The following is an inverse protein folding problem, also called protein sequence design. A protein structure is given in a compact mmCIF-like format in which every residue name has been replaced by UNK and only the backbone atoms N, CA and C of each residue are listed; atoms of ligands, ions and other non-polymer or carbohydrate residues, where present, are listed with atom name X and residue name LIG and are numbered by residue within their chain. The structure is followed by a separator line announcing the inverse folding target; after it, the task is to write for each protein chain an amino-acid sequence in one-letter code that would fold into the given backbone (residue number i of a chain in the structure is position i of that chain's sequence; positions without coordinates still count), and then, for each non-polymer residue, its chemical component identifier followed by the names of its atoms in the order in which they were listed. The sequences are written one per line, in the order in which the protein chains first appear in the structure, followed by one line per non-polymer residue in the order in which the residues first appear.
data_IF_532269588003
#
_entry.id   IF_532269588003
#
_cell.length_a   1.000
_cell.length_b   1.000
_cell.length_c   1.000
_cell.angle_alpha   90.00
_cell.angle_beta   90.00
_cell.angle_gamma   90.00
#
_symmetry.space_group_name_H-M   'P 1'
#
loop_
_entity.id
_entity.type
_entity.pdbx_description
1 polymer ?
#
# COMPACT_ATOMS: atom_id res chain seq x y z
N UNK A 1 -7.98 7.53 8.21
CA UNK A 1 -7.80 6.67 7.90
C UNK A 1 -9.01 5.59 8.86
N UNK A 2 -10.12 5.21 8.32
CA UNK A 2 -11.41 4.27 8.77
C UNK A 2 -11.14 3.08 8.19
N UNK A 3 -10.80 2.25 9.40
CA UNK A 3 -11.53 0.18 8.94
C UNK A 3 -12.58 0.29 9.30
N UNK A 4 -13.04 -0.43 8.79
CA UNK A 4 -14.79 -1.13 9.05
C UNK A 4 -14.78 -2.56 9.05
N UNK A 5 -15.16 -3.39 9.49
CA UNK A 5 -15.56 -4.80 9.38
C UNK A 5 -16.64 -4.96 8.77
N UNK A 6 -16.76 -5.74 7.35
CA UNK A 6 -17.57 -6.31 6.78
C UNK A 6 -17.90 -8.06 6.66
N UNK A 7 -18.94 -8.34 7.05
CA UNK A 7 -19.44 -10.05 7.39
C UNK A 7 -19.70 -10.85 5.99
N UNK A 8 -18.99 -11.83 5.26
CA UNK A 8 -19.45 -12.54 4.81
C UNK A 8 -20.45 -13.70 5.08
N UNK A 9 -20.92 -14.69 4.36
CA UNK A 9 -21.55 -15.96 4.70
C UNK A 9 -21.04 -16.92 3.97
N UNK A 10 -20.69 -18.04 3.62
CA UNK A 10 -20.85 -19.39 3.18
C UNK A 10 -20.80 -20.60 4.36
N UNK A 11 -21.83 -21.25 3.78
CA UNK A 11 -22.05 -22.30 4.68
C UNK A 11 -22.29 -22.71 5.93
N UNK A 12 -22.88 -23.87 6.40
CA UNK A 12 -23.10 -24.35 7.56
C UNK A 12 -21.44 -24.56 8.91
N UNK A 13 -20.49 -23.69 8.47
CA UNK A 13 -19.41 -23.31 9.01
C UNK A 13 -19.33 -22.11 9.51
N UNK A 14 -19.32 -21.29 10.52
CA UNK A 14 -18.94 -20.09 10.64
C UNK A 14 -17.82 -19.31 10.91
N UNK A 15 -17.13 -19.35 9.85
CA UNK A 15 -15.56 -18.94 9.68
C UNK A 15 -15.71 -16.91 9.98
N UNK A 16 -15.50 -16.79 10.96
CA UNK A 16 -15.23 -14.94 10.89
C UNK A 16 -14.03 -14.55 10.04
N UNK A 17 -14.14 -14.72 9.02
CA UNK A 17 -13.27 -13.86 8.17
C UNK A 17 -13.99 -12.82 8.23
N UNK A 18 -12.75 -11.62 9.39
CA UNK A 18 -12.94 -9.83 8.85
C UNK A 18 -12.24 -9.42 7.75
N UNK A 19 -13.01 -9.25 6.95
CA UNK A 19 -12.51 -8.10 5.84
C UNK A 19 -11.87 -6.58 6.21
N UNK A 20 -11.04 -6.24 6.20
CA UNK A 20 -10.43 -4.80 6.27
C UNK A 20 -10.65 -4.41 5.43
N UNK A 21 -11.25 -3.07 5.03
CA UNK A 21 -11.48 -2.25 3.63
C UNK A 21 -10.81 -0.71 4.63
N UNK A 22 -9.55 -0.71 3.65
CA UNK A 22 -9.06 0.96 3.92
C UNK A 22 -9.45 1.71 2.58
N UNK A 23 -10.35 3.28 3.17
CA UNK A 23 -10.67 3.81 2.08
C UNK A 23 -9.95 4.92 1.75
N UNK A 24 -9.60 5.49 0.26
CA UNK A 24 -8.89 6.29 0.04
C UNK A 24 -10.09 6.89 -1.02
N UNK A 25 -10.93 8.23 0.02
CA UNK A 25 -12.24 8.78 -1.05
C UNK A 25 -11.39 9.67 -2.08
N UNK A 26 -12.66 10.08 -3.14
CA UNK A 26 -12.19 11.03 -4.15
C UNK A 26 -11.36 12.03 -3.42
N UNK A 27 -10.19 12.39 -4.32
CA UNK A 27 -8.99 13.73 -3.83
C UNK A 27 -7.73 13.58 -3.90
N UNK A 28 -6.65 14.15 -3.79
CA UNK A 28 -5.38 13.56 -3.99
C UNK A 28 -4.54 13.85 -2.55
N UNK A 29 -3.89 12.21 -2.32
CA UNK A 29 -3.37 12.09 -1.37
C UNK A 29 -2.21 11.89 -1.23
N UNK A 30 -1.18 12.81 -1.00
CA UNK A 30 0.51 12.97 -1.22
C UNK A 30 1.28 12.24 0.58
N UNK A 31 1.57 11.33 0.51
CA UNK A 31 2.09 10.62 1.27
C UNK A 31 3.68 10.37 1.65
N UNK A 32 4.38 10.33 2.56
CA UNK A 32 5.76 9.30 2.85
C UNK A 32 5.66 8.22 2.85
N UNK A 33 6.10 7.03 3.59
CA UNK A 33 6.32 5.68 3.87
C UNK A 33 4.81 4.81 4.27
N UNK A 34 3.98 3.75 3.60
CA UNK A 34 3.01 4.02 3.95
C UNK A 34 3.41 1.73 4.41
N UNK A 35 2.85 1.77 5.36
CA UNK A 35 3.12 0.65 5.64
C UNK A 35 1.59 -0.55 5.56
N UNK A 36 1.49 -1.28 5.44
CA UNK A 36 0.00 -2.35 5.41
C UNK A 36 0.46 -3.59 5.76
N UNK A 37 0.19 -3.40 6.70
CA UNK A 37 0.90 -4.83 7.70
C UNK A 37 -0.15 -5.55 8.35
N UNK A 38 -0.38 -7.49 7.90
CA UNK A 38 -1.58 -7.84 8.61
C UNK A 38 -0.64 -8.27 9.94
N UNK A 39 -1.66 -9.32 10.56
CA UNK A 39 -3.18 -9.75 9.85
C UNK A 39 -4.52 -9.20 10.08
N UNK A 40 -5.38 -8.79 9.19
CA UNK A 40 -6.44 -8.55 9.35
C UNK A 40 -6.66 -10.19 9.54
N UNK A 41 -8.12 -10.87 10.08
CA UNK A 41 -8.10 -12.68 9.79
C UNK A 41 -9.44 -12.36 8.82
N UNK A 42 -8.69 -11.87 8.01
CA UNK A 42 -9.89 -12.18 6.40
C UNK A 42 -8.86 -11.05 5.21
N UNK A 43 -9.52 -11.13 4.15
CA UNK A 43 -9.15 -9.85 3.31
C UNK A 43 -9.37 -8.74 3.04
N UNK A 44 -8.16 -8.32 2.76
CA UNK A 44 -7.76 -6.66 2.43
C UNK A 44 -8.18 -6.42 1.56
N UNK A 45 -9.15 -4.78 1.51
CA UNK A 45 -9.90 -4.08 0.79
C UNK A 45 -8.83 -3.03 0.75
N UNK A 46 -8.57 -2.60 -0.23
CA UNK A 46 -8.22 -0.81 -0.71
C UNK A 46 -8.61 -0.87 -1.44
N UNK A 47 -10.40 -0.12 -0.88
CA UNK A 47 -11.31 0.91 -1.76
C UNK A 47 -10.06 2.89 -2.15
N UNK A 48 -9.72 2.25 -3.42
CA UNK A 48 -8.80 3.57 -3.69
C UNK A 48 -9.84 4.32 -4.76
N UNK A 49 -10.35 5.57 -4.51
CA UNK A 49 -11.88 6.08 -5.14
C UNK A 49 -10.99 7.75 -5.32
N UNK A 50 -9.42 7.79 -4.38
CA UNK A 50 -8.76 9.11 -4.84
C UNK A 50 -7.54 8.52 -5.34
N UNK A 51 -7.05 9.82 -5.43
CA UNK A 51 -5.08 9.34 -5.75
C UNK A 51 -4.06 9.17 -4.88
N UNK A 52 -3.24 8.36 -4.38
CA UNK A 52 -2.31 8.10 -3.82
C UNK A 52 -1.18 8.86 -4.45
N UNK A 53 -0.55 9.76 -4.32
CA UNK A 53 0.89 10.29 -4.74
C UNK A 53 1.93 10.26 -3.77
N UNK A 54 3.04 9.11 -4.29
CA UNK A 54 4.32 9.64 -3.33
C UNK A 54 5.39 10.83 -3.28
N UNK A 55 5.47 11.01 -2.20
CA UNK A 55 6.22 12.49 -1.58
C UNK A 55 7.15 12.72 -2.98
N UNK A 56 7.61 13.66 -3.04
CA UNK A 56 8.73 13.78 -3.93
C UNK A 56 10.39 13.94 -3.03
N UNK A 57 9.93 14.39 -1.85
CA UNK A 57 10.33 14.53 -0.86
C UNK A 57 11.61 13.59 -0.32
N UNK A 58 12.51 13.07 -1.06
CA UNK A 58 13.40 11.72 -1.00
C UNK A 58 13.27 11.94 0.54
N UNK A 59 13.98 12.38 1.21
CA UNK A 59 14.42 12.78 2.77
C UNK A 59 13.25 11.38 3.59
N UNK A 60 12.30 11.57 3.53
CA UNK A 60 10.67 10.86 4.09
C UNK A 60 10.81 9.38 3.32
N UNK A 61 11.31 8.79 3.12
CA UNK A 61 12.17 7.60 2.47
C UNK A 61 13.64 7.22 3.18
N UNK A 62 13.58 6.17 4.35
CA UNK A 62 14.43 5.44 4.71
C UNK A 62 14.86 3.67 3.70
N UNK A 63 13.31 3.56 3.14
CA UNK A 63 13.75 1.94 3.22
C UNK A 63 12.34 1.56 1.47
N UNK A 64 11.43 2.21 2.19
CA UNK A 64 10.07 1.80 0.79
C UNK A 64 9.16 2.81 0.98
N UNK A 65 8.28 3.26 -0.11
CA UNK A 65 7.40 4.39 -0.22
C UNK A 65 6.15 3.09 0.35
N UNK A 66 6.19 2.06 -0.10
CA UNK A 66 4.77 1.35 0.32
C UNK A 66 5.44 0.30 0.57
N UNK A 67 5.01 -0.48 1.64
CA UNK A 67 5.08 -1.98 2.13
C UNK A 67 3.59 -2.44 2.28
N UNK A 68 3.32 -3.94 1.61
CA UNK A 68 2.35 -4.29 2.28
C UNK A 68 2.89 -5.88 2.29
N UNK A 69 2.78 -6.30 3.55
CA UNK A 69 3.29 -6.88 4.67
C UNK A 69 2.08 -8.07 5.44
N UNK A 70 2.25 -9.64 5.15
CA UNK A 70 1.37 -10.66 6.03
C UNK A 70 0.03 -10.55 5.72
N UNK A 71 0.04 -10.11 4.27
CA UNK A 71 -1.98 -9.98 4.00
C UNK A 71 -1.84 -11.36 3.44
N UNK A 72 -3.40 -11.87 3.29
CA UNK A 72 -4.32 -12.86 2.51
C UNK A 72 -5.26 -12.34 1.71
N UNK A 73 -4.78 -12.74 0.78
CA UNK A 73 -6.11 -11.63 -0.62
C UNK A 73 -6.72 -10.68 -0.76
N UNK A 74 -5.36 -9.85 -0.82
CA UNK A 74 -5.65 -8.14 -1.29
C UNK A 74 -6.00 -8.04 -2.58
N UNK A 75 -7.01 -7.46 -2.21
CA UNK A 75 -8.07 -6.27 -3.22
C UNK A 75 -7.45 -5.24 -3.22
N UNK A 76 -7.15 -4.47 -4.88
CA UNK A 76 -7.09 -3.29 -5.02
C UNK A 76 -8.01 -2.52 -5.69
N UNK A 77 -9.23 -1.51 -5.47
CA UNK A 77 -10.12 -1.29 -6.75
C UNK A 77 -10.35 0.06 -6.23
N UNK A 78 -11.54 0.73 -7.11
CA UNK A 78 -11.56 2.32 -6.91
C UNK A 78 -10.93 2.25 -8.97
N UNK A 79 -11.64 3.82 -8.85
CA UNK A 79 -10.95 5.01 -10.05
C UNK A 79 -9.88 5.31 -9.58
N UNK A 80 -9.42 5.54 -8.43
CA UNK A 80 -8.20 6.66 -8.26
C UNK A 80 -7.11 5.71 -8.43
N UNK A 81 -5.55 6.78 -8.82
CA UNK A 81 -4.32 5.93 -8.78
C UNK A 81 -3.53 5.70 -7.94
N UNK A 82 -2.50 4.92 -7.50
CA UNK A 82 -1.25 4.70 -7.16
C UNK A 82 -0.19 5.18 -8.16
N UNK A 83 0.42 6.23 -7.91
CA UNK A 83 1.21 7.72 -8.19
C UNK A 83 2.39 7.68 -7.52
N UNK A 84 3.58 6.87 -7.88
CA UNK A 84 4.70 7.55 -7.01
C UNK A 84 5.49 8.25 -7.11
N UNK A 85 5.11 9.27 -8.25
CA UNK A 85 5.83 10.12 -8.49
C UNK A 85 7.27 10.36 -9.06
N UNK A 86 7.57 9.21 -9.58
CA UNK A 86 9.21 8.50 -9.97
C UNK A 86 9.52 9.86 -10.87
N UNK A 87 8.94 10.28 -11.76
CA UNK A 87 9.67 11.11 -12.31
C UNK A 87 10.27 12.29 -11.91
N UNK A 88 9.73 12.79 -11.18
CA UNK A 88 9.88 14.05 -10.41
C UNK A 88 11.47 13.73 -9.63
N UNK A 89 11.86 12.88 -9.39
CA UNK A 89 13.27 12.34 -8.55
C UNK A 89 13.98 11.37 -9.25
N UNK A 90 13.90 10.57 -10.46
CA UNK A 90 15.22 9.88 -11.13
C UNK A 90 16.50 10.54 -10.59
N UNK A 91 16.18 11.60 -11.32
CA UNK A 91 17.61 12.33 -11.54
C UNK A 91 18.16 12.69 -10.39
N UNK A 92 17.58 12.16 -9.07
CA UNK A 92 18.21 12.39 -7.75
C UNK A 92 19.28 11.04 -7.31
N UNK A 93 18.54 9.96 -8.38
CA UNK A 93 19.02 8.78 -7.85
C UNK A 93 20.98 8.91 -8.64
N UNK A 94 21.87 8.63 -7.55
CA UNK A 94 23.10 9.08 -7.93
C UNK A 94 24.07 7.56 -7.71
N UNK A 95 23.02 6.54 -7.12
CA UNK A 95 24.02 5.28 -7.13
C UNK A 95 24.83 4.78 -7.87
N UNK A 96 24.43 5.00 -8.46
CA UNK A 96 25.63 4.78 -9.68
C UNK A 96 27.07 5.29 -9.61
N UNK A 97 27.19 6.46 -8.57
CA UNK A 97 28.37 7.21 -8.85
C UNK A 97 28.90 7.75 -7.76
N UNK A 98 27.84 7.17 -6.21
CA UNK A 98 27.99 7.98 -4.99
C UNK A 98 27.35 6.73 -3.89
N UNK A 99 28.21 6.53 -3.08
CA UNK A 99 27.82 5.54 -1.80
C UNK A 99 26.96 5.98 -0.83
N UNK A 100 26.48 7.25 -0.87
CA UNK A 100 24.88 8.00 -0.29
C UNK A 100 24.29 7.63 -0.87
N UNK A 101 23.34 6.53 -1.49
CA UNK A 101 22.40 6.78 -2.37
C UNK A 101 21.13 7.15 -1.62
N UNK A 102 20.12 7.51 -2.51
CA UNK A 102 18.79 8.15 -2.32
C UNK A 102 17.85 7.49 -2.48
N UNK A 103 17.15 6.49 -2.21
CA UNK A 103 16.08 5.69 -2.09
C UNK A 103 14.89 6.38 -2.61
N UNK A 104 14.81 5.88 -3.72
CA UNK A 104 13.31 6.51 -4.79
C UNK A 104 11.84 5.92 -4.35
N UNK A 105 10.70 6.39 -4.20
CA UNK A 105 9.62 5.82 -4.21
C UNK A 105 9.16 4.83 -4.68
N UNK A 106 9.67 3.53 -4.09
CA UNK A 106 8.98 2.11 -4.57
C UNK A 106 8.48 1.26 -3.33
N UNK A 107 7.63 0.31 -4.49
CA UNK A 107 6.81 -0.81 -3.39
C UNK A 107 7.38 -2.18 -2.96
N UNK A 108 7.42 -2.29 -2.00
CA UNK A 108 7.56 -3.92 -1.09
C UNK A 108 6.35 -4.80 -1.06
N UNK A 109 6.54 -5.80 -1.44
CA UNK A 109 4.95 -6.56 -1.38
C UNK A 109 5.61 -8.03 -0.76
N UNK A 110 5.42 -8.58 0.47
CA UNK A 110 5.71 -10.18 1.33
C UNK A 110 4.08 -10.02 0.99
N UNK A 111 4.08 -11.30 0.59
CA UNK A 111 2.57 -12.01 0.88
C UNK A 111 3.30 -13.34 1.35
N UNK A 112 1.80 -13.57 2.52
CA UNK A 112 2.16 -15.52 2.74
C UNK A 112 1.22 -16.34 1.69
N UNK A 113 2.20 -17.55 1.83
CA UNK A 113 2.12 -18.70 0.79
C UNK A 113 1.33 -17.89 -0.68
N UNK A 114 2.16 -17.61 -1.56
CA UNK A 114 1.98 -18.27 -2.96
C UNK A 114 2.53 -20.03 -3.43
N UNK A 115 0.91 -20.41 -2.86
CA UNK A 115 0.97 -22.00 -3.68
C UNK A 115 -0.46 -21.86 -4.96
#
# INVERSE_FOLDING_TARGET
MKSSPTSGRQGNSVDWTVECTIVFPKGDFVTGPLNFTGPCKGDIVIQLDGNLLGSTDLALFKVNWMEIKRVDNLEISGKGKIDGQGAAVWSKNTCAKKYDCKILPNVCMHLHNMH
#
